data_IF_438574231223
#
_entry.id   IF_438574231223
#
_cell.length_a   1.000
_cell.length_b   1.000
_cell.length_c   1.000
_cell.angle_alpha   90.00
_cell.angle_beta   90.00
_cell.angle_gamma   90.00
#
_symmetry.space_group_name_H-M   'P 1'
#
loop_
_entity.id
_entity.type
_entity.pdbx_description
1 polymer ?
#
# COMPACT_ATOMS: atom_id res chain seq x y z
N UNK A 1 19.13 4.30 -6.12
CA UNK A 1 17.75 3.51 -5.92
C UNK A 1 18.64 1.79 -6.12
N UNK A 2 17.41 1.70 -4.49
CA UNK A 2 17.73 0.46 -3.71
C UNK A 2 17.51 -0.60 -4.48
N UNK A 3 17.26 -1.83 -4.52
CA UNK A 3 16.45 -3.21 -4.89
C UNK A 3 15.03 -2.92 -4.75
N UNK A 4 14.45 -2.73 -3.78
CA UNK A 4 13.17 -2.36 -2.96
C UNK A 4 12.85 -1.05 -3.78
N UNK A 5 13.20 -0.28 -3.86
CA UNK A 5 12.63 1.14 -4.49
C UNK A 5 12.64 0.92 -6.42
N UNK A 6 13.36 0.29 -6.69
CA UNK A 6 13.39 -0.15 -8.21
C UNK A 6 11.86 -1.31 -8.45
N UNK A 7 11.82 -2.38 -7.68
CA UNK A 7 10.57 -3.11 -7.85
C UNK A 7 9.85 -2.22 -7.57
N UNK A 8 9.41 -1.68 -6.65
CA UNK A 8 8.28 -0.62 -6.30
C UNK A 8 7.93 0.23 -7.49
N UNK A 9 8.99 0.95 -8.00
CA UNK A 9 8.76 1.52 -9.19
C UNK A 9 8.32 1.17 -10.76
N UNK A 10 8.80 -0.33 -10.53
CA UNK A 10 8.38 -0.53 -12.16
C UNK A 10 7.08 -1.48 -11.91
N UNK A 11 6.68 -1.88 -10.50
CA UNK A 11 5.75 -2.12 -10.58
C UNK A 11 4.22 -1.31 -10.75
N UNK A 12 4.49 0.29 -10.06
CA UNK A 12 3.72 0.86 -10.52
C UNK A 12 3.70 1.70 -11.77
N UNK A 13 4.69 1.57 -12.41
CA UNK A 13 5.14 1.81 -13.73
C UNK A 13 4.31 1.14 -14.52
N UNK A 14 3.87 -0.75 -14.48
CA UNK A 14 2.86 -1.48 -15.01
C UNK A 14 1.69 -1.01 -15.60
N UNK A 15 1.40 0.08 -14.07
CA UNK A 15 -0.41 0.48 -14.45
C UNK A 15 -0.53 1.90 -15.07
N UNK A 16 0.91 2.79 -15.10
CA UNK A 16 0.81 4.08 -16.04
C UNK A 16 1.06 3.89 -17.43
N UNK A 17 0.44 4.53 -18.07
CA UNK A 17 -0.33 5.76 -17.93
C UNK A 17 -1.96 5.32 -17.72
N UNK A 18 -2.26 3.98 -17.80
CA UNK A 18 -4.33 3.62 -17.86
C UNK A 18 -4.70 3.78 -16.41
N UNK A 19 -4.08 3.97 -15.25
CA UNK A 19 -4.62 3.79 -14.04
C UNK A 19 -4.48 5.37 -13.33
N UNK A 20 -4.91 6.10 -12.69
CA UNK A 20 -4.80 7.05 -12.13
C UNK A 20 -4.53 6.52 -10.36
N UNK A 21 -3.40 7.09 -9.27
CA UNK A 21 -2.76 6.76 -8.54
C UNK A 21 -3.48 8.13 -7.54
N UNK A 22 -3.77 7.32 -6.46
CA UNK A 22 -4.64 8.10 -5.20
C UNK A 22 -3.65 8.24 -4.35
N UNK A 23 -3.18 8.91 -3.47
CA UNK A 23 -2.17 9.00 -2.39
C UNK A 23 -2.78 8.98 -0.98
N UNK A 24 -2.61 8.21 -0.01
CA UNK A 24 -2.93 7.95 1.06
C UNK A 24 -2.11 7.99 2.49
N UNK A 25 -1.85 9.05 2.64
CA UNK A 25 -0.42 8.78 3.93
C UNK A 25 -1.19 8.41 4.85
N UNK A 26 -0.34 7.38 5.78
CA UNK A 26 -0.19 6.37 7.20
C UNK A 26 -0.88 8.06 8.45
N UNK A 27 -1.58 8.00 8.96
CA UNK A 27 -1.93 9.10 9.94
C UNK A 27 -1.19 8.94 11.31
N UNK A 28 -0.11 9.24 11.53
CA UNK A 28 0.37 8.72 12.90
C UNK A 28 1.41 9.89 13.32
N UNK A 29 2.18 9.15 14.08
CA UNK A 29 3.31 9.67 14.68
C UNK A 29 4.65 10.51 13.80
N UNK A 30 5.24 11.12 14.48
CA UNK A 30 6.46 11.91 13.62
C UNK A 30 7.19 10.62 12.82
N UNK A 31 7.26 9.51 12.81
CA UNK A 31 7.51 8.75 12.27
C UNK A 31 7.39 8.21 10.93
N UNK A 32 5.98 8.35 11.14
CA UNK A 32 4.99 8.20 9.64
C UNK A 32 4.76 9.44 9.05
N UNK A 33 5.30 10.69 9.37
CA UNK A 33 4.93 11.74 9.09
C UNK A 33 6.36 11.80 7.98
N UNK A 34 8.01 11.44 8.35
CA UNK A 34 8.87 10.68 7.74
C UNK A 34 8.71 10.05 6.74
N UNK A 35 8.03 9.04 6.57
CA UNK A 35 7.88 8.11 5.91
C UNK A 35 7.41 8.35 4.82
N UNK A 36 5.61 9.70 5.41
CA UNK A 36 5.11 10.29 3.65
C UNK A 36 6.19 10.76 2.87
N UNK A 37 6.63 11.89 3.76
CA UNK A 37 8.23 12.82 2.74
C UNK A 37 8.62 11.80 2.26
N UNK A 38 9.66 11.19 2.55
CA UNK A 38 10.48 10.04 1.63
C UNK A 38 9.88 9.61 0.57
N UNK A 39 8.29 9.49 0.33
CA UNK A 39 7.36 8.56 -0.14
C UNK A 39 6.57 9.70 -1.18
N UNK A 40 6.60 11.06 -0.64
CA UNK A 40 6.68 12.66 -1.96
C UNK A 40 7.91 12.36 -2.27
N UNK A 41 8.87 12.56 -1.50
CA UNK A 41 10.59 12.52 -2.77
C UNK A 41 10.58 11.20 -4.09
N UNK A 42 9.85 10.17 -3.36
CA UNK A 42 10.46 9.23 -4.31
C UNK A 42 9.28 9.33 -5.60
N UNK A 43 8.02 9.47 -5.23
CA UNK A 43 7.51 10.24 -6.19
C UNK A 43 7.39 11.19 -7.53
N UNK A 44 8.11 12.17 -6.80
CA UNK A 44 8.76 13.14 -7.73
C UNK A 44 9.63 12.71 -8.55
N UNK A 45 10.98 11.67 -8.13
CA UNK A 45 12.00 11.73 -8.22
C UNK A 45 12.10 10.31 -9.52
N UNK A 46 11.17 9.49 -9.69
CA UNK A 46 10.29 8.49 -10.39
C UNK A 46 9.30 8.83 -11.51
N UNK A 47 8.62 10.55 -11.60
CA UNK A 47 8.07 11.05 -11.86
C UNK A 47 6.54 10.71 -12.45
N UNK A 48 6.34 9.86 -10.95
CA UNK A 48 5.11 9.42 -11.09
C UNK A 48 3.85 10.21 -10.50
N UNK A 49 3.04 10.78 -11.38
CA UNK A 49 1.84 11.58 -10.88
C UNK A 49 0.97 10.77 -9.96
N UNK A 50 0.09 11.52 -8.95
CA UNK A 50 -0.54 10.73 -7.96
C UNK A 50 -1.82 11.90 -7.59
N UNK A 51 -2.41 11.47 -7.34
CA UNK A 51 -3.98 13.13 -6.40
C UNK A 51 -3.84 12.79 -4.80
N UNK A 52 -3.84 13.44 -3.78
CA UNK A 52 -4.16 12.95 -2.66
C UNK A 52 -5.60 12.79 -2.69
N UNK A 53 -5.69 11.44 -1.60
CA UNK A 53 -6.96 11.11 -1.54
C UNK A 53 -8.02 11.98 -0.74
N UNK A 54 -9.14 12.08 -1.21
CA UNK A 54 -10.29 12.61 -0.27
C UNK A 54 -11.45 12.25 0.25
N UNK A 55 -11.86 12.67 0.90
CA UNK A 55 -12.97 11.60 1.66
C UNK A 55 -14.19 12.46 0.89
N UNK A 56 -14.48 13.47 0.17
CA UNK A 56 -15.63 14.19 -0.90
C UNK A 56 -15.52 13.65 -2.18
N UNK A 57 -14.19 12.83 -2.62
CA UNK A 57 -13.57 12.97 -4.14
C UNK A 57 -14.50 11.30 -4.47
N UNK A 58 -15.25 11.14 -5.84
CA UNK A 58 -15.40 10.08 -6.07
C UNK A 58 -14.30 9.31 -6.66
N UNK A 59 -14.43 7.64 -6.55
CA UNK A 59 -12.96 7.38 -7.71
C UNK A 59 -13.73 6.25 -8.23
N UNK A 60 -12.80 5.48 -9.41
CA UNK A 60 -13.35 4.79 -10.30
C UNK A 60 -12.75 3.09 -9.69
N UNK A 61 -13.84 1.99 -10.03
CA UNK A 61 -12.93 0.96 -9.53
C UNK A 61 -12.63 0.18 -10.62
N UNK A 62 -12.64 1.03 -12.19
CA UNK A 62 -11.70 0.67 -13.03
C UNK A 62 -10.33 0.88 -13.23
N UNK A 63 -10.39 2.37 -12.91
CA UNK A 63 -9.62 3.23 -13.21
C UNK A 63 -8.41 3.50 -12.16
N UNK A 64 -8.81 3.71 -11.01
CA UNK A 64 -8.24 4.49 -9.95
C UNK A 64 -7.57 3.44 -8.79
N UNK A 65 -6.31 3.66 -8.66
CA UNK A 65 -5.17 3.13 -7.65
C UNK A 65 -5.21 3.34 -6.55
N UNK A 66 -5.39 3.29 -5.31
CA UNK A 66 -5.05 3.45 -3.95
C UNK A 66 -3.63 3.04 -3.67
N UNK A 67 -3.08 3.99 -3.22
CA UNK A 67 -1.39 4.10 -2.74
C UNK A 67 -1.46 4.41 -1.26
N UNK A 68 -1.71 3.19 -0.36
CA UNK A 68 -1.71 3.30 1.31
C UNK A 68 -0.28 3.53 1.55
N UNK A 69 -0.21 4.55 2.74
CA UNK A 69 1.06 5.03 3.11
C UNK A 69 1.65 3.96 3.89
N UNK A 70 3.02 3.38 3.68
CA UNK A 70 3.14 2.34 5.10
C UNK A 70 3.30 2.99 5.93
N UNK A 71 4.31 1.85 7.29
CA UNK A 71 4.49 2.15 8.79
C UNK A 71 3.61 1.33 9.40
N UNK A 72 3.38 1.27 10.57
CA UNK A 72 3.44 0.30 11.46
C UNK A 72 1.57 0.30 11.72
N UNK A 73 0.98 0.76 10.81
CA UNK A 73 -0.74 0.66 11.81
C UNK A 73 -1.16 -0.55 11.09
N UNK A 74 -1.03 -1.29 11.06
CA UNK A 74 -1.65 -2.71 10.64
C UNK A 74 -1.19 -4.32 11.50
N UNK A 75 -1.20 -3.66 13.13
CA UNK A 75 -0.91 -4.48 14.09
C UNK A 75 -2.19 -4.54 14.64
N UNK A 76 -2.91 -5.61 15.04
CA UNK A 76 -4.32 -5.76 15.51
C UNK A 76 -3.94 -5.86 16.84
N UNK A 77 -4.85 -5.10 17.37
CA UNK A 77 -4.86 -5.24 19.24
C UNK A 77 -4.22 -3.73 19.13
N UNK A 78 -2.99 -3.02 18.53
CA UNK A 78 -2.97 -1.80 18.75
C UNK A 78 -3.36 -0.44 18.04
N UNK A 79 -3.55 -0.90 16.74
CA UNK A 79 -3.94 0.31 15.74
C UNK A 79 -5.29 -0.48 14.94
N UNK A 80 -6.61 0.37 14.62
CA UNK A 80 -7.54 0.00 13.78
C UNK A 80 -7.31 1.12 12.56
N UNK A 81 -6.92 1.91 12.96
CA UNK A 81 -7.27 3.08 11.43
C UNK A 81 -6.94 3.05 10.28
N UNK A 82 -6.14 2.28 10.11
CA UNK A 82 -5.28 1.74 8.85
C UNK A 82 -6.13 1.38 8.23
N UNK A 83 -6.72 -0.37 9.17
CA UNK A 83 -7.47 -1.64 9.12
C UNK A 83 -9.08 -0.96 8.51
N UNK A 84 -9.13 -0.01 9.08
CA UNK A 84 -10.65 -0.04 9.17
C UNK A 84 -10.67 1.64 7.64
N UNK A 85 -9.81 2.29 7.27
CA UNK A 85 -9.39 3.09 6.36
C UNK A 85 -9.86 2.32 4.77
N UNK A 86 -8.46 0.93 4.83
CA UNK A 86 -8.09 -0.15 3.94
C UNK A 86 -10.00 -0.54 3.58
N UNK A 87 -10.52 -1.04 4.72
CA UNK A 87 -12.01 -2.06 4.75
C UNK A 87 -12.99 -0.94 4.15
N UNK A 88 -13.13 0.06 5.00
CA UNK A 88 -13.96 0.76 3.79
C UNK A 88 -13.66 1.45 2.35
N UNK A 89 -13.18 1.33 2.25
CA UNK A 89 -12.44 2.32 0.75
C UNK A 89 -12.15 1.15 -0.28
N UNK A 90 -11.74 0.20 -0.10
CA UNK A 90 -10.86 -0.80 -1.04
C UNK A 90 -12.02 -0.99 -2.17
N UNK A 91 -12.86 -1.31 -1.98
CA UNK A 91 -14.25 -1.61 -2.76
C UNK A 91 -14.42 0.07 -4.27
N UNK A 92 -13.99 1.16 -3.78
CA UNK A 92 -13.97 2.42 -4.64
C UNK A 92 -12.64 2.29 -5.80
N UNK A 93 -11.69 0.84 -5.41
CA UNK A 93 -10.50 1.33 -6.34
C UNK A 93 -10.44 -0.21 -6.94
N UNK A 94 -9.65 0.11 -8.07
CA UNK A 94 -9.21 -1.37 -9.11
C UNK A 94 -8.01 -2.43 -8.07
N UNK A 95 -7.07 -1.60 -7.44
CA UNK A 95 -6.56 -2.07 -6.53
C UNK A 95 -5.97 -1.37 -5.51
N UNK A 96 -5.49 -1.98 -4.35
CA UNK A 96 -5.15 -1.09 -3.13
C UNK A 96 -3.65 -1.35 -3.01
N UNK A 97 -2.67 -0.60 -3.04
CA UNK A 97 -1.19 -0.82 -2.62
C UNK A 97 -1.03 -0.54 -1.53
N UNK A 98 -0.45 -1.75 -0.32
CA UNK A 98 -0.05 -0.78 0.99
C UNK A 98 1.75 -1.10 0.54
N UNK A 99 2.19 0.33 1.05
CA UNK A 99 3.50 0.43 1.40
C UNK A 99 4.22 -0.52 2.05
N UNK A 100 5.75 -0.44 2.22
CA UNK A 100 6.31 -1.74 2.90
C UNK A 100 5.90 -1.22 4.19
N UNK A 101 4.73 -1.81 4.91
CA UNK A 101 4.62 -2.10 6.24
C UNK A 101 4.72 -3.16 6.98
N UNK A 102 4.71 -3.18 8.60
CA UNK A 102 4.68 -4.25 9.38
C UNK A 102 2.89 -4.43 9.51
N UNK A 103 2.66 -6.09 9.32
CA UNK A 103 1.39 -6.40 9.52
C UNK A 103 1.76 -7.59 10.41
N UNK A 104 0.67 -7.17 11.80
CA UNK A 104 0.08 -8.45 12.53
C UNK A 104 -1.14 -8.40 12.17
N UNK A 105 -1.88 -9.96 12.42
CA UNK A 105 -3.47 -9.84 12.62
C UNK A 105 -4.12 -9.39 11.17
N UNK A 106 -5.33 -9.08 11.20
CA UNK A 106 -6.33 -8.42 10.47
C UNK A 106 -6.49 -10.12 9.36
N UNK A 107 -6.60 -11.07 9.82
CA UNK A 107 -6.35 -11.94 8.32
C UNK A 107 -7.50 -11.81 7.28
N UNK A 108 -8.67 -11.49 8.18
CA UNK A 108 -9.92 -11.31 7.32
C UNK A 108 -9.60 -10.16 6.53
N UNK A 109 -9.19 -9.06 6.77
CA UNK A 109 -9.06 -7.98 5.44
C UNK A 109 -8.33 -8.51 4.63
N UNK A 110 -6.83 -9.62 4.69
CA UNK A 110 -6.32 -9.90 3.61
C UNK A 110 -7.25 -10.92 2.61
N UNK A 111 -7.22 -11.98 3.49
CA UNK A 111 -7.91 -12.71 2.59
C UNK A 111 -9.53 -12.89 2.09
N UNK A 112 -10.09 -11.55 2.68
CA UNK A 112 -11.44 -11.68 1.74
C UNK A 112 -10.77 -10.70 0.48
N UNK A 113 -9.83 -9.89 0.63
CA UNK A 113 -9.27 -8.75 -0.43
C UNK A 113 -8.33 -9.16 -1.34
N UNK A 114 -7.94 -10.82 -1.73
CA UNK A 114 -6.79 -11.20 -1.97
C UNK A 114 -6.25 -10.56 -3.48
N UNK A 115 -7.53 -10.71 -4.26
CA UNK A 115 -7.68 -9.63 -5.36
C UNK A 115 -7.68 -8.48 -5.57
N UNK A 116 -7.91 -7.22 -4.65
CA UNK A 116 -7.48 -6.36 -4.49
C UNK A 116 -6.71 -5.50 -3.85
N UNK A 117 -5.53 -6.82 -3.00
CA UNK A 117 -4.26 -6.23 -1.99
C UNK A 117 -3.04 -6.08 -2.91
N UNK A 118 -2.03 -5.76 -3.33
CA UNK A 118 -0.90 -5.56 -2.99
C UNK A 118 -0.13 -5.36 -2.19
N UNK A 119 0.55 -6.27 -1.10
CA UNK A 119 1.43 -6.30 -0.49
C UNK A 119 3.02 -5.62 -0.54
N UNK A 120 3.45 -4.79 0.20
CA UNK A 120 4.80 -4.48 0.19
C UNK A 120 5.45 -4.96 1.71
N UNK A 121 5.89 -5.47 1.98
CA UNK A 121 6.50 -5.84 3.39
C UNK A 121 7.83 -5.29 3.61
N UNK A 122 7.61 -5.05 5.12
CA UNK A 122 8.91 -4.21 5.58
C UNK A 122 10.24 -5.04 6.01
N UNK A 123 9.84 -6.40 6.22
CA UNK A 123 10.80 -6.90 6.66
C UNK A 123 10.13 -8.68 6.47
N UNK A 124 11.10 -9.88 6.74
CA UNK A 124 10.27 -11.34 6.32
C UNK A 124 9.18 -11.90 7.42
N UNK A 125 9.16 -11.36 8.62
CA UNK A 125 8.01 -12.27 9.30
C UNK A 125 6.67 -11.52 8.71
N UNK A 126 6.56 -10.00 8.26
CA UNK A 126 5.41 -9.74 7.65
C UNK A 126 5.19 -10.79 6.62
N UNK A 127 6.50 -10.59 5.21
CA UNK A 127 6.31 -11.26 3.98
C UNK A 127 5.80 -12.88 4.52
N UNK A 128 5.81 -13.76 5.25
CA UNK A 128 5.67 -15.11 5.46
C UNK A 128 4.36 -15.36 6.38
N UNK A 129 4.18 -14.35 6.72
CA UNK A 129 2.61 -14.06 7.30
C UNK A 129 1.82 -14.10 6.09
N UNK A 130 1.88 -12.96 5.38
CA UNK A 130 1.31 -12.79 4.34
C UNK A 130 0.98 -13.79 2.98
N UNK A 131 2.13 -14.57 2.66
CA UNK A 131 2.23 -15.44 1.66
C UNK A 131 1.44 -16.07 2.59
N UNK A 132 0.89 -16.45 3.92
CA UNK A 132 0.22 -17.81 4.67
C UNK A 132 -0.65 -17.51 4.49
N UNK A 133 -1.45 -16.17 4.33
CA UNK A 133 -2.52 -16.24 3.58
C UNK A 133 -3.31 -16.35 1.72
N UNK A 134 -2.29 -16.74 1.81
CA UNK A 134 -2.26 -17.10 -0.09
C UNK A 134 -2.46 -16.40 -0.98
N UNK A 135 -1.27 -15.24 -0.47
CA UNK A 135 -0.59 -14.03 -0.99
C UNK A 135 0.34 -14.79 -2.14
N UNK A 136 0.66 -14.48 -3.43
CA UNK A 136 1.78 -15.02 -4.04
C UNK A 136 3.37 -14.24 -4.17
N UNK A 137 4.31 -14.88 -3.69
CA UNK A 137 5.54 -14.09 -4.31
C UNK A 137 5.71 -13.15 -5.67
N UNK A 138 6.19 -12.21 -5.57
CA UNK A 138 6.59 -11.12 -6.60
C UNK A 138 4.84 -10.96 -7.73
N UNK A 139 3.76 -11.20 -6.87
CA UNK A 139 2.75 -10.89 -7.62
C UNK A 139 1.85 -10.13 -7.22
N UNK A 140 1.29 -10.09 -5.30
CA UNK A 140 0.54 -9.55 -4.96
C UNK A 140 1.12 -9.17 -3.43
N UNK A 141 2.47 -9.95 -3.62
CA UNK A 141 2.94 -9.97 -1.87
C UNK A 141 4.58 -9.05 -2.41
N UNK A 142 5.50 -8.52 -1.78
CA UNK A 142 6.58 -8.41 -2.06
C UNK A 142 7.43 -8.33 -0.65
N UNK A 143 8.77 -8.61 -0.64
CA UNK A 143 9.48 -7.68 0.49
C UNK A 143 9.84 -6.51 -0.09
N UNK A 144 10.16 -5.59 0.29
CA UNK A 144 11.18 -4.15 0.63
C UNK A 144 12.20 -4.04 1.41
N UNK A 145 13.32 -3.90 1.31
CA UNK A 145 14.08 -3.61 2.25
C UNK A 145 13.88 -2.28 2.30
N UNK A 146 14.21 -1.86 3.81
CA UNK A 146 14.39 -0.67 4.42
C UNK A 146 15.37 0.46 3.89
#
# INVERSE_FOLDING_TARGET
>A
MTSAELKFDLFLKSYHPSHRFVYKANPGNAGDGVIASATYDFFERNALTYVPYRADERYSADTDILIFGGGGNLIEGLYAEGRDFIQNNIHKFHKTIIMPSTIRGYSDLFTNNIDKLVVFCRENTTFDYIKCLSYEPNKNVFIADD
#
